data_IF_426962674381
#
_entry.id   IF_426962674381
#
_cell.length_a   1.000
_cell.length_b   1.000
_cell.length_c   1.000
_cell.angle_alpha   90.00
_cell.angle_beta   90.00
_cell.angle_gamma   90.00
#
_symmetry.space_group_name_H-M   'P 1'
#
loop_
_entity.id
_entity.type
_entity.pdbx_description
1 polymer ?
#
# COMPACT_ATOMS: atom_id res chain seq x y z
N UNK A 1 -25.90 26.49 59.12
CA UNK A 1 -26.15 26.83 57.88
C UNK A 1 -24.30 27.26 58.20
N UNK A 2 -23.62 26.48 57.53
CA UNK A 2 -22.02 26.41 56.98
C UNK A 2 -21.70 27.50 56.67
N UNK A 3 -21.05 28.72 56.59
CA UNK A 3 -20.32 29.77 55.53
C UNK A 3 -18.84 29.54 55.56
N UNK A 4 -18.23 28.39 54.63
CA UNK A 4 -17.41 28.01 53.96
C UNK A 4 -16.48 29.07 53.52
N UNK A 5 -15.91 29.78 53.67
CA UNK A 5 -15.04 30.98 53.24
C UNK A 5 -14.31 30.29 51.97
N UNK A 6 -14.40 30.35 50.84
CA UNK A 6 -13.91 29.53 49.75
C UNK A 6 -12.65 30.59 49.63
N UNK A 7 -11.42 29.58 49.77
CA UNK A 7 -10.03 30.53 49.67
C UNK A 7 -9.86 30.80 47.80
N UNK A 8 -8.90 31.59 48.02
CA UNK A 8 -7.78 32.19 46.88
C UNK A 8 -7.90 30.76 45.97
N UNK A 9 -7.44 29.91 46.30
CA UNK A 9 -7.68 28.70 44.95
C UNK A 9 -8.55 27.90 44.44
N UNK A 10 -9.68 28.04 45.25
CA UNK A 10 -10.95 27.59 45.01
C UNK A 10 -11.17 28.77 43.90
N UNK A 11 -11.13 30.00 43.94
CA UNK A 11 -11.30 31.74 43.15
C UNK A 11 -10.99 31.28 42.30
N UNK A 12 -9.97 31.03 41.67
CA UNK A 12 -9.09 30.66 41.10
C UNK A 12 -9.65 29.52 39.84
N UNK A 13 -9.55 28.32 40.41
CA UNK A 13 -10.35 27.45 39.55
C UNK A 13 -11.40 27.75 38.95
N UNK A 14 -12.02 28.39 39.88
CA UNK A 14 -13.42 28.75 39.35
C UNK A 14 -13.32 29.61 38.21
N UNK A 15 -12.27 30.79 38.42
CA UNK A 15 -12.32 31.29 37.06
C UNK A 15 -11.55 30.61 36.20
N UNK A 16 -10.48 30.12 35.88
CA UNK A 16 -10.58 29.03 35.02
C UNK A 16 -11.30 28.56 34.25
N UNK A 17 -12.44 27.53 34.96
CA UNK A 17 -13.52 26.77 34.57
C UNK A 17 -13.89 27.56 33.88
N UNK A 18 -14.72 29.00 34.36
CA UNK A 18 -15.62 29.93 33.43
C UNK A 18 -14.80 30.13 32.20
N UNK A 19 -13.87 30.52 32.37
CA UNK A 19 -12.80 31.43 31.02
C UNK A 19 -13.04 29.54 30.25
N UNK A 20 -12.66 28.83 30.64
CA UNK A 20 -12.30 27.13 29.59
C UNK A 20 -14.02 27.10 29.23
N UNK A 21 -14.91 27.08 29.72
CA UNK A 21 -16.29 27.02 29.47
C UNK A 21 -16.87 27.86 28.73
N UNK A 22 -16.41 29.35 28.48
CA UNK A 22 -16.78 30.70 27.18
C UNK A 22 -16.19 29.92 26.31
N UNK A 23 -14.66 29.67 26.58
CA UNK A 23 -13.75 29.62 24.99
C UNK A 23 -14.70 28.51 24.29
N UNK A 24 -14.95 27.47 24.81
CA UNK A 24 -15.58 26.03 24.23
C UNK A 24 -17.10 25.87 23.92
N UNK A 25 -17.87 26.64 24.68
CA UNK A 25 -18.98 27.53 23.88
C UNK A 25 -19.05 28.49 23.08
N UNK A 26 -18.00 29.07 22.55
CA UNK A 26 -17.79 30.00 21.23
C UNK A 26 -18.37 29.33 20.09
N UNK A 27 -19.53 30.24 19.27
CA UNK A 27 -19.74 29.52 17.69
C UNK A 27 -18.55 30.26 17.16
N UNK A 28 -19.02 28.98 16.08
CA UNK A 28 -17.38 29.35 14.79
C UNK A 28 -17.54 30.81 14.48
N UNK A 29 -18.83 31.40 14.20
CA UNK A 29 -19.00 33.08 14.17
C UNK A 29 -18.18 33.96 14.96
N UNK A 30 -18.02 33.63 16.05
CA UNK A 30 -17.67 34.00 17.45
C UNK A 30 -16.00 34.09 17.38
N UNK A 31 -15.44 32.76 17.11
CA UNK A 31 -14.22 32.57 16.88
C UNK A 31 -13.38 33.14 15.61
N UNK A 32 -14.36 32.86 14.43
CA UNK A 32 -14.05 33.97 13.02
C UNK A 32 -13.64 35.17 13.60
N UNK A 33 -14.66 35.80 14.18
CA UNK A 33 -14.63 37.43 14.30
C UNK A 33 -13.76 38.12 15.35
N UNK A 34 -13.71 36.76 16.50
CA UNK A 34 -12.38 37.38 17.43
C UNK A 34 -10.76 37.06 17.07
N UNK A 35 -10.65 36.34 15.45
CA UNK A 35 -9.54 36.00 14.80
C UNK A 35 -9.42 37.00 14.36
N UNK A 36 -10.16 37.49 13.38
CA UNK A 36 -10.50 39.17 12.65
C UNK A 36 -9.60 39.84 13.58
N UNK A 37 -10.49 40.81 14.74
CA UNK A 37 -10.39 41.70 15.77
C UNK A 37 -8.85 41.79 16.04
N UNK A 38 -8.53 40.52 16.40
CA UNK A 38 -7.03 40.10 16.61
C UNK A 38 -5.98 40.50 15.56
N UNK A 39 -6.14 40.71 13.95
CA UNK A 39 -5.69 41.46 12.93
C UNK A 39 -5.32 39.56 12.46
N UNK A 40 -5.66 38.31 12.69
CA UNK A 40 -5.49 37.46 11.66
C UNK A 40 -6.90 37.02 10.90
N UNK A 41 -6.28 36.34 9.75
CA UNK A 41 -7.30 35.96 8.54
C UNK A 41 -7.29 34.58 8.81
N UNK A 42 -8.54 34.10 8.92
CA UNK A 42 -9.27 32.71 8.94
C UNK A 42 -9.09 32.17 7.41
N UNK A 43 -9.10 32.70 6.47
CA UNK A 43 -9.22 32.40 4.99
C UNK A 43 -7.99 31.82 4.83
N UNK A 44 -6.89 32.53 5.22
CA UNK A 44 -5.40 32.47 4.68
C UNK A 44 -5.33 31.00 5.54
N UNK A 45 -5.50 31.31 7.03
CA UNK A 45 -4.67 30.45 7.76
C UNK A 45 -5.41 28.63 7.04
N UNK A 46 -6.41 29.02 6.92
CA UNK A 46 -7.25 28.08 6.81
C UNK A 46 -6.72 27.41 5.44
N UNK A 47 -6.37 28.10 4.25
CA UNK A 47 -6.19 27.73 3.28
C UNK A 47 -4.30 26.93 3.34
N UNK A 48 -3.52 27.69 4.22
CA UNK A 48 -2.41 26.89 4.75
C UNK A 48 -2.44 25.96 5.71
N UNK A 49 -3.42 25.40 6.13
CA UNK A 49 -3.62 24.16 7.07
C UNK A 49 -4.06 23.64 5.50
N UNK A 50 -4.89 23.57 5.03
CA UNK A 50 -5.20 22.95 3.66
C UNK A 50 -4.03 22.42 2.76
N UNK A 51 -3.25 22.88 2.25
CA UNK A 51 -2.06 23.33 1.64
C UNK A 51 -0.94 22.20 2.25
N UNK A 52 -0.81 22.83 3.43
CA UNK A 52 0.20 21.41 3.80
C UNK A 52 -0.43 20.13 4.26
N UNK A 53 -1.31 20.15 4.63
CA UNK A 53 -1.90 18.30 4.39
C UNK A 53 -2.04 17.58 3.12
N UNK A 54 -2.36 18.56 2.13
CA UNK A 54 -1.93 17.86 0.75
C UNK A 54 -0.75 17.60 0.71
N UNK A 55 0.30 18.12 0.93
CA UNK A 55 1.89 18.56 0.67
C UNK A 55 2.20 17.13 1.47
N UNK A 56 1.67 17.04 2.66
CA UNK A 56 1.91 15.80 3.84
C UNK A 56 1.01 14.51 2.52
N UNK A 57 0.18 14.56 2.51
CA UNK A 57 -0.85 13.05 1.80
C UNK A 57 0.15 12.96 0.40
N UNK A 58 1.31 14.10 -0.36
CA UNK A 58 1.57 13.76 -1.38
C UNK A 58 2.77 13.20 -0.92
N UNK A 59 3.38 13.74 -0.07
CA UNK A 59 5.18 13.25 0.47
C UNK A 59 4.37 11.40 0.76
N UNK A 60 3.46 11.18 1.91
CA UNK A 60 3.40 9.93 1.96
C UNK A 60 3.29 8.73 0.81
N UNK A 61 2.13 9.26 -0.24
CA UNK A 61 2.15 8.52 -1.63
C UNK A 61 3.93 8.30 -2.32
N UNK A 62 3.95 9.44 -2.19
CA UNK A 62 5.41 9.01 -3.23
C UNK A 62 6.15 8.14 -2.62
N UNK A 63 6.32 8.42 -0.77
CA UNK A 63 6.94 7.34 -0.16
C UNK A 63 6.22 5.91 -0.51
N UNK A 64 5.55 5.93 -0.34
CA UNK A 64 4.93 4.68 -0.79
C UNK A 64 5.33 3.89 -2.23
N UNK A 65 4.84 4.74 -3.03
CA UNK A 65 5.26 4.75 -4.43
C UNK A 65 7.25 4.08 -4.50
N UNK A 66 7.45 4.44 -3.55
CA UNK A 66 9.21 4.45 -3.65
C UNK A 66 9.38 3.08 -3.28
N UNK A 67 8.53 2.58 -2.19
CA UNK A 67 8.88 1.58 -1.55
C UNK A 67 8.42 0.48 -2.40
N UNK A 68 7.54 0.40 -3.00
CA UNK A 68 6.61 -0.42 -4.02
C UNK A 68 7.81 -0.55 -5.01
N UNK A 69 8.32 0.55 -5.65
CA UNK A 69 9.37 0.15 -6.71
C UNK A 69 10.40 -0.64 -6.15
N UNK A 70 11.04 -0.07 -4.72
CA UNK A 70 12.26 -1.06 -4.29
C UNK A 70 11.78 -2.44 -4.13
N UNK A 71 10.52 -3.00 -3.97
CA UNK A 71 10.44 -3.98 -3.36
C UNK A 71 10.00 -4.80 -5.34
N UNK A 72 9.28 -4.43 -6.03
CA UNK A 72 9.46 -4.65 -6.87
C UNK A 72 11.00 -4.98 -7.73
N UNK A 73 11.59 -3.99 -7.82
CA UNK A 73 13.35 -4.17 -8.08
C UNK A 73 13.76 -5.45 -7.74
N UNK A 74 13.82 -5.40 -6.06
CA UNK A 74 14.61 -6.94 -5.32
C UNK A 74 13.29 -7.68 -5.59
N UNK A 75 12.57 -8.07 -5.90
CA UNK A 75 11.76 -8.90 -6.34
C UNK A 75 12.14 -9.68 -7.99
N UNK A 76 12.52 -9.00 -8.78
CA UNK A 76 12.69 -8.99 -10.08
C UNK A 76 14.29 -9.47 -10.21
N UNK A 77 15.30 -8.90 -9.25
CA UNK A 77 16.37 -9.09 -9.02
C UNK A 77 16.83 -10.69 -8.81
N UNK A 78 15.75 -11.14 -7.65
CA UNK A 78 15.58 -12.33 -6.85
C UNK A 78 15.37 -13.46 -7.84
N UNK A 79 14.43 -13.17 -9.08
CA UNK A 79 13.99 -14.08 -9.87
C UNK A 79 15.40 -14.60 -11.17
N UNK A 80 16.27 -13.33 -11.41
CA UNK A 80 17.14 -13.48 -12.44
C UNK A 80 18.28 -14.72 -11.80
N UNK A 81 18.13 -15.16 -10.55
CA UNK A 81 19.30 -15.82 -10.00
C UNK A 81 18.99 -17.18 -9.64
N UNK A 82 18.06 -18.17 -10.15
CA UNK A 82 17.87 -19.70 -10.32
C UNK A 82 18.85 -20.08 -10.96
N UNK A 83 19.44 -20.84 -10.91
CA UNK A 83 20.52 -21.71 -11.86
C UNK A 83 19.35 -22.65 -12.54
N UNK A 84 18.72 -22.99 -13.42
CA UNK A 84 18.00 -23.36 -14.42
C UNK A 84 19.19 -24.39 -14.79
N UNK A 85 19.53 -25.68 -14.49
CA UNK A 85 20.17 -26.84 -14.94
C UNK A 85 18.91 -27.54 -16.19
N UNK A 86 19.54 -26.75 -17.08
CA UNK A 86 17.80 -26.01 -17.97
C UNK A 86 18.23 -27.77 -18.87
N UNK A 87 17.11 -28.75 -18.72
CA UNK A 87 16.96 -29.06 -20.05
C UNK A 87 16.88 -28.55 -21.39
N UNK A 88 17.39 -29.22 -22.17
CA UNK A 88 17.19 -28.27 -23.51
C UNK A 88 16.03 -27.60 -24.05
N UNK A 89 15.67 -26.64 -24.62
CA UNK A 89 14.80 -26.14 -25.12
C UNK A 89 13.65 -26.93 -25.55
N UNK A 90 13.91 -28.07 -26.72
CA UNK A 90 12.87 -29.08 -27.04
C UNK A 90 12.85 -30.04 -25.60
N UNK A 91 13.02 -30.30 -25.04
CA UNK A 91 13.35 -31.44 -24.20
C UNK A 91 12.28 -30.71 -23.31
N UNK A 92 12.12 -29.39 -23.09
CA UNK A 92 10.96 -28.63 -22.11
C UNK A 92 10.07 -28.60 -22.69
N UNK A 93 9.92 -28.14 -24.11
CA UNK A 93 8.23 -28.12 -25.29
C UNK A 93 7.95 -29.57 -25.14
N UNK A 94 8.78 -30.80 -25.33
CA UNK A 94 8.16 -32.25 -25.48
C UNK A 94 7.64 -32.36 -23.93
N UNK A 95 7.69 -32.36 -22.86
CA UNK A 95 7.48 -32.14 -21.50
C UNK A 95 6.36 -31.54 -21.42
N UNK A 96 6.22 -30.31 -21.66
CA UNK A 96 5.08 -28.99 -21.79
C UNK A 96 3.88 -30.58 -22.57
N UNK A 97 4.61 -30.52 -23.73
CA UNK A 97 3.10 -30.77 -24.36
C UNK A 97 2.62 -32.13 -24.43
N UNK A 98 3.33 -33.11 -23.86
CA UNK A 98 3.01 -34.27 -23.05
C UNK A 98 2.17 -34.06 -21.86
N UNK A 99 2.28 -33.08 -20.72
CA UNK A 99 1.43 -32.62 -19.85
C UNK A 99 -0.28 -32.05 -20.20
N UNK A 100 -0.06 -31.39 -21.01
CA UNK A 100 -1.01 -30.26 -22.22
C UNK A 100 -2.04 -31.96 -22.79
N UNK A 101 -1.09 -32.95 -23.66
CA UNK A 101 -1.73 -33.95 -23.98
C UNK A 101 -3.28 -34.78 -22.70
N UNK A 102 -2.81 -34.76 -21.45
CA UNK A 102 -3.77 -35.52 -20.65
C UNK A 102 -5.12 -34.52 -20.68
N UNK A 103 -5.89 -35.66 -20.16
CA UNK A 103 -7.01 -35.29 -20.59
C UNK A 103 -8.43 -34.35 -18.98
N UNK A 104 -7.54 -34.64 -17.79
CA UNK A 104 -7.61 -33.29 -16.76
C UNK A 104 -6.98 -31.96 -17.11
N UNK A 105 -6.07 -31.80 -17.88
CA UNK A 105 -5.56 -30.89 -17.83
C UNK A 105 -6.30 -29.59 -18.87
N UNK A 106 -7.16 -28.19 -18.46
CA UNK A 106 -7.73 -27.44 -18.35
C UNK A 106 -7.25 -26.41 -19.57
N UNK A 107 -6.37 -26.57 -20.27
CA UNK A 107 -5.25 -25.47 -21.29
C UNK A 107 -6.35 -25.36 -22.13
N UNK A 108 -6.19 -24.11 -23.30
CA UNK A 108 -7.03 -23.76 -24.02
C UNK A 108 -6.35 -24.88 -25.81
N UNK A 109 -7.28 -25.13 -26.49
CA UNK A 109 -6.93 -26.07 -27.42
C UNK A 109 -5.76 -25.31 -28.37
N UNK A 110 -5.84 -24.17 -28.72
CA UNK A 110 -4.24 -23.80 -28.99
C UNK A 110 -2.83 -24.22 -28.55
N UNK A 111 -2.84 -23.91 -27.38
CA UNK A 111 -1.98 -24.33 -26.64
C UNK A 111 -1.42 -26.16 -27.02
N UNK A 112 -2.35 -26.75 -27.12
CA UNK A 112 -2.36 -28.14 -27.34
C UNK A 112 -1.88 -28.48 -28.73
N UNK A 113 -2.16 -27.74 -29.69
CA UNK A 113 -1.67 -27.51 -31.10
C UNK A 113 -0.45 -26.97 -31.23
N UNK A 114 0.09 -26.25 -30.41
CA UNK A 114 1.04 -25.81 -30.44
C UNK A 114 1.46 -24.76 -31.86
N UNK A 115 0.34 -23.93 -31.83
CA UNK A 115 0.52 -22.95 -32.68
C UNK A 115 0.65 -21.31 -31.97
N UNK A 116 1.15 -20.87 -32.69
CA UNK A 116 1.73 -19.86 -32.17
C UNK A 116 2.46 -19.28 -30.84
N UNK A 117 2.71 -20.14 -29.96
CA UNK A 117 4.05 -19.72 -29.02
C UNK A 117 5.02 -19.39 -29.31
N UNK A 118 5.94 -18.24 -28.94
CA UNK A 118 7.07 -17.67 -29.39
C UNK A 118 8.27 -18.51 -27.83
N UNK A 119 9.40 -18.40 -28.39
CA UNK A 119 10.56 -19.38 -27.37
C UNK A 119 10.51 -18.89 -26.21
N UNK A 120 10.46 -17.87 -25.86
CA UNK A 120 10.23 -17.02 -24.48
C UNK A 120 8.66 -17.64 -23.92
N UNK A 121 7.65 -17.90 -24.51
CA UNK A 121 6.35 -18.23 -24.48
C UNK A 121 6.38 -19.74 -23.34
N UNK A 122 7.43 -20.68 -24.43
CA UNK A 122 7.67 -21.64 -23.89
C UNK A 122 8.04 -21.75 -22.47
N UNK A 123 9.65 -21.13 -22.57
CA UNK A 123 10.23 -20.35 -21.00
C UNK A 123 8.98 -20.61 -20.24
N UNK A 124 8.69 -19.37 -19.86
CA UNK A 124 7.93 -19.20 -18.72
C UNK A 124 6.70 -19.90 -18.63
N UNK A 125 6.11 -20.65 -19.58
CA UNK A 125 5.02 -21.51 -19.42
C UNK A 125 6.02 -22.72 -18.80
N UNK A 126 6.82 -23.19 -18.87
CA UNK A 126 7.70 -24.34 -18.04
C UNK A 126 8.07 -24.03 -16.97
N UNK A 127 8.49 -22.68 -16.52
CA UNK A 127 8.85 -21.98 -14.87
C UNK A 127 7.80 -22.20 -14.14
N UNK A 128 6.26 -21.66 -14.90
CA UNK A 128 4.74 -22.38 -14.33
C UNK A 128 4.50 -23.15 -13.77
N UNK A 129 4.65 -24.10 -14.41
CA UNK A 129 4.46 -25.45 -14.69
C UNK A 129 5.17 -25.93 -13.37
N UNK A 130 6.75 -26.03 -13.49
CA UNK A 130 7.86 -26.48 -12.54
C UNK A 130 7.25 -25.92 -11.08
N UNK A 131 6.64 -24.33 -10.94
CA UNK A 131 6.53 -23.73 -9.47
C UNK A 131 4.95 -24.13 -8.84
N UNK A 132 4.39 -24.72 -9.92
CA UNK A 132 3.07 -25.09 -9.25
C UNK A 132 3.43 -26.63 -9.17
N UNK A 133 4.56 -27.65 -9.85
CA UNK A 133 4.52 -28.83 -9.11
C UNK A 133 3.66 -29.76 -10.19
N UNK A 134 3.33 -29.56 -11.22
CA UNK A 134 2.61 -29.97 -12.16
C UNK A 134 3.42 -30.86 -13.00
N UNK A 135 4.93 -30.42 -13.19
CA UNK A 135 6.01 -31.02 -14.41
C UNK A 135 7.02 -30.90 -13.02
N UNK A 136 7.59 -32.09 -12.87
CA UNK A 136 8.68 -32.32 -12.11
C UNK A 136 10.07 -31.83 -12.70
N UNK A 137 10.75 -30.81 -12.01
CA UNK A 137 12.26 -31.07 -12.20
C UNK A 137 13.46 -32.08 -11.44
N UNK A 138 13.97 -32.46 -12.16
CA UNK A 138 14.49 -33.90 -12.00
C UNK A 138 15.61 -33.44 -10.53
N UNK A 139 15.65 -32.03 -10.01
CA UNK A 139 16.43 -31.89 -9.17
C UNK A 139 15.65 -31.85 -8.38
N UNK A 140 14.19 -32.07 -8.16
CA UNK A 140 13.54 -31.96 -6.18
C UNK A 140 13.91 -33.55 -5.64
N UNK A 141 15.03 -34.31 -5.84
CA UNK A 141 15.23 -35.08 -5.04
C UNK A 141 16.93 -35.00 -4.16
N UNK A 142 16.06 -34.12 -3.11
CA UNK A 142 16.46 -34.76 -1.37
C UNK A 142 15.23 -34.06 -0.48
#
# INVERSE_FOLDING_TARGET
MSNVKRTSADKIRALRKAVSDEVLSMTDEEIMTDARDQGLDPDHIALLMRTKALDAIASIRKQKLKNIREALNSAQTKTIGRPTTSFGFEEKKKRIMAFLSEPDTHFSLAFRNGEKQSDSDWETLWDDLVEQGLIKDEHSGD
#
